data_IF_422151573389
#
_entry.id   IF_422151573389
#
_cell.length_a   1.000
_cell.length_b   1.000
_cell.length_c   1.000
_cell.angle_alpha   90.00
_cell.angle_beta   90.00
_cell.angle_gamma   90.00
#
_symmetry.space_group_name_H-M   'P 1'
#
loop_
_entity.id
_entity.type
_entity.pdbx_description
1 polymer ?
#
# COMPACT_ATOMS: atom_id res chain seq x y z
N UNK A 1 -8.55 9.10 30.78
CA UNK A 1 -7.90 7.80 31.58
C UNK A 1 -8.70 6.98 32.06
N UNK A 2 -9.75 6.10 31.86
CA UNK A 2 -10.53 5.31 32.75
C UNK A 2 -9.34 4.71 34.09
N UNK A 3 -9.55 5.32 35.36
CA UNK A 3 -8.21 4.18 36.09
C UNK A 3 -9.19 3.34 37.15
N UNK A 4 -9.40 2.04 37.03
CA UNK A 4 -10.05 1.42 37.62
C UNK A 4 -9.38 1.08 39.31
N UNK A 5 -9.78 0.92 40.14
CA UNK A 5 -9.18 0.22 41.39
C UNK A 5 -9.86 -0.82 42.41
N UNK A 6 -9.38 -1.77 42.49
CA UNK A 6 -9.60 -3.17 42.73
C UNK A 6 -10.57 -2.84 44.25
N UNK A 7 -11.30 -3.76 44.51
CA UNK A 7 -12.52 -3.57 45.78
C UNK A 7 -11.43 -4.67 46.54
N UNK A 8 -11.75 -4.66 48.24
CA UNK A 8 -10.88 -5.30 48.87
C UNK A 8 -11.15 -6.84 48.68
N UNK A 9 -12.19 -7.19 48.49
CA UNK A 9 -12.37 -8.35 47.89
C UNK A 9 -11.93 -8.85 46.72
N UNK A 10 -11.96 -8.33 45.20
CA UNK A 10 -10.98 -8.69 44.25
C UNK A 10 -9.64 -8.75 44.85
N UNK A 11 -9.24 -7.77 45.39
CA UNK A 11 -7.33 -8.51 45.76
C UNK A 11 -7.34 -9.25 46.40
N UNK A 12 -8.05 -9.86 47.22
CA UNK A 12 -8.66 -11.47 48.26
C UNK A 12 -8.41 -12.51 47.56
N UNK A 13 -9.76 -12.61 46.57
CA UNK A 13 -9.85 -13.02 45.17
C UNK A 13 -8.27 -13.34 44.28
N UNK A 14 -7.82 -12.02 43.78
CA UNK A 14 -6.39 -11.62 42.66
C UNK A 14 -5.70 -13.05 43.47
N UNK A 15 -5.38 -12.87 44.82
CA UNK A 15 -4.21 -13.41 45.13
C UNK A 15 -4.46 -15.40 45.32
N UNK A 16 -5.46 -15.35 45.69
CA UNK A 16 -6.06 -16.93 45.41
C UNK A 16 -5.86 -17.52 43.72
N UNK A 17 -6.09 -16.37 42.81
CA UNK A 17 -6.56 -16.86 41.48
C UNK A 17 -5.21 -17.18 40.81
N UNK A 18 -3.77 -16.39 41.60
CA UNK A 18 -3.05 -16.63 41.47
C UNK A 18 -2.04 -17.69 41.61
N UNK A 19 -2.25 -17.93 42.54
CA UNK A 19 -1.92 -19.61 43.41
C UNK A 19 -3.05 -20.53 42.45
N UNK A 20 -4.41 -20.53 42.07
CA UNK A 20 -4.86 -21.02 41.10
C UNK A 20 -4.63 -21.36 40.19
N UNK A 21 -4.16 -20.62 39.22
CA UNK A 21 -3.58 -20.33 37.81
C UNK A 21 -2.41 -20.01 37.35
N UNK A 22 -1.20 -20.80 38.76
CA UNK A 22 -0.12 -20.48 38.32
C UNK A 22 0.40 -19.25 37.66
N UNK A 23 -0.22 -18.21 38.11
CA UNK A 23 0.23 -16.85 37.39
C UNK A 23 -0.29 -16.16 36.15
N UNK A 24 -1.29 -17.23 35.78
CA UNK A 24 -1.73 -16.47 34.74
C UNK A 24 -2.80 -15.26 34.63
N UNK A 25 -2.20 -14.20 33.88
CA UNK A 25 -2.65 -12.75 34.10
C UNK A 25 -4.18 -12.79 33.18
N UNK A 26 -4.37 -13.79 32.16
CA UNK A 26 -5.48 -13.07 31.61
C UNK A 26 -6.62 -13.91 31.75
N UNK A 27 -6.21 -15.27 32.41
CA UNK A 27 -7.34 -16.49 32.71
C UNK A 27 -7.78 -15.80 33.66
N UNK A 28 -6.94 -15.16 35.08
CA UNK A 28 -7.19 -14.67 36.64
C UNK A 28 -7.76 -13.35 35.86
N UNK A 29 -7.49 -12.66 35.09
CA UNK A 29 -8.91 -11.77 34.80
C UNK A 29 -10.45 -12.09 34.14
N UNK A 30 -10.46 -12.90 33.44
CA UNK A 30 -11.52 -13.14 33.08
C UNK A 30 -12.57 -13.77 34.32
N UNK A 31 -11.80 -14.86 35.03
CA UNK A 31 -12.42 -15.23 36.54
C UNK A 31 -12.65 -13.90 37.64
N UNK A 32 -11.74 -13.48 37.62
CA UNK A 32 -11.98 -12.23 38.57
C UNK A 32 -13.43 -11.07 38.22
N UNK A 33 -13.60 -11.28 37.15
CA UNK A 33 -14.43 -10.10 36.96
C UNK A 33 -15.83 -11.06 35.87
N UNK A 34 -15.69 -12.04 35.76
CA UNK A 34 -16.77 -13.28 35.06
C UNK A 34 -17.22 -12.65 33.59
N UNK A 35 -15.88 -12.23 33.00
CA UNK A 35 -16.12 -12.04 31.88
C UNK A 35 -15.39 -12.78 30.60
N UNK A 36 -15.92 -13.06 30.21
CA UNK A 36 -14.85 -13.71 28.56
C UNK A 36 -13.99 -12.97 27.84
N UNK A 37 -14.34 -11.00 27.71
CA UNK A 37 -13.35 -10.28 27.42
C UNK A 37 -12.38 -9.79 27.76
N UNK A 38 -12.32 -10.13 29.26
CA UNK A 38 -11.66 -9.35 30.25
C UNK A 38 -10.01 -10.00 29.96
N UNK A 39 -9.09 -9.30 29.50
CA UNK A 39 -7.61 -9.22 29.41
C UNK A 39 -6.75 -8.53 30.31
N UNK A 40 -5.32 -8.89 30.13
CA UNK A 40 -4.22 -8.31 30.50
C UNK A 40 -4.00 -6.95 30.37
N UNK A 41 -4.99 -6.64 28.67
CA UNK A 41 -4.61 -5.25 28.56
C UNK A 41 -5.72 -4.51 29.36
N UNK A 42 -7.19 -4.84 29.47
CA UNK A 42 -7.78 -3.82 29.64
C UNK A 42 -7.61 -2.56 31.09
N UNK A 43 -9.02 -2.09 31.14
CA UNK A 43 -8.43 -1.30 32.41
C UNK A 43 -8.55 -2.27 33.49
N UNK A 44 -9.53 -2.99 33.62
CA UNK A 44 -9.23 -4.04 34.69
C UNK A 44 -8.45 -5.02 35.12
N UNK A 45 -7.79 -5.36 33.93
CA UNK A 45 -6.72 -6.31 33.76
C UNK A 45 -5.49 -5.46 34.06
N UNK A 46 -5.49 -4.34 33.72
CA UNK A 46 -4.21 -3.18 34.13
C UNK A 46 -3.96 -2.99 35.60
N UNK A 47 -5.36 -2.70 35.90
CA UNK A 47 -5.33 -2.62 37.51
C UNK A 47 -5.07 -3.89 38.58
N UNK A 48 -5.74 -5.46 37.85
CA UNK A 48 -4.93 -6.58 38.60
C UNK A 48 -3.38 -6.75 38.41
N UNK A 49 -2.92 -6.83 37.17
CA UNK A 49 -1.43 -6.46 36.86
C UNK A 49 -0.84 -5.66 37.82
N UNK A 50 -1.05 -4.85 38.23
CA UNK A 50 -0.47 -3.44 38.82
C UNK A 50 -0.49 -3.92 40.26
N UNK A 51 -1.85 -4.56 41.01
CA UNK A 51 -1.21 -5.37 42.51
C UNK A 51 -0.49 -6.41 42.31
N UNK A 52 -0.85 -7.38 40.93
CA UNK A 52 0.49 -8.37 41.36
C UNK A 52 1.56 -8.04 41.61
N UNK A 53 1.89 -6.66 40.46
CA UNK A 53 3.34 -6.30 40.38
C UNK A 53 3.68 -5.47 41.94
N UNK A 54 2.97 -5.13 42.72
CA UNK A 54 2.67 -4.52 44.25
C UNK A 54 3.11 -5.64 44.76
N UNK A 55 2.60 -6.54 44.87
CA UNK A 55 2.86 -7.99 45.87
C UNK A 55 4.22 -8.63 45.33
N UNK A 56 4.83 -8.20 44.61
CA UNK A 56 6.38 -9.09 44.45
C UNK A 56 5.73 -10.45 43.58
N UNK A 57 4.97 -10.62 43.01
CA UNK A 57 4.38 -11.97 42.17
C UNK A 57 4.60 -11.74 40.54
N UNK A 58 5.16 -12.99 40.43
CA UNK A 58 5.87 -12.84 38.63
C UNK A 58 4.94 -13.62 38.00
N UNK A 59 4.07 -13.06 37.11
CA UNK A 59 2.85 -13.41 36.21
C UNK A 59 3.43 -13.87 35.29
N UNK A 60 3.00 -15.02 34.21
CA UNK A 60 2.79 -15.46 33.06
C UNK A 60 2.35 -14.61 32.01
N UNK A 61 3.09 -13.55 31.00
CA UNK A 61 2.52 -13.03 29.52
C UNK A 61 2.94 -13.79 28.59
N UNK A 62 1.93 -13.35 27.82
CA UNK A 62 2.55 -13.75 26.00
C UNK A 62 3.70 -12.99 25.64
N UNK A 63 3.53 -11.32 26.73
CA UNK A 63 4.81 -10.69 25.86
C UNK A 63 6.33 -11.15 26.82
N UNK A 64 6.55 -11.63 25.97
CA UNK A 64 8.15 -11.81 26.15
C UNK A 64 8.69 -10.33 27.13
N UNK A 65 9.42 -10.91 28.35
CA UNK A 65 9.81 -9.42 29.36
C UNK A 65 11.13 -9.51 27.87
N UNK A 66 11.25 -8.25 27.60
CA UNK A 66 12.61 -7.71 26.70
C UNK A 66 13.70 -8.44 27.53
N UNK A 67 14.76 -9.48 27.07
CA UNK A 67 15.38 -10.18 27.67
C UNK A 67 16.39 -9.19 27.86
N UNK A 68 17.15 -9.65 29.07
CA UNK A 68 18.89 -8.84 29.27
C UNK A 68 19.21 -8.14 28.54
N UNK A 69 19.66 -6.80 28.62
CA UNK A 69 20.29 -5.89 27.66
C UNK A 69 21.46 -6.51 27.61
N UNK A 70 21.86 -7.35 26.60
CA UNK A 70 23.23 -8.07 25.57
C UNK A 70 24.16 -6.40 25.75
N UNK A 71 25.63 -6.64 26.37
CA UNK A 71 26.25 -5.28 25.74
C UNK A 71 27.40 -6.14 24.88
N UNK A 72 27.46 -5.51 24.17
CA UNK A 72 28.37 -5.87 22.58
C UNK A 72 30.36 -6.21 23.44
N UNK A 73 30.28 -7.13 23.23
CA UNK A 73 32.03 -7.47 23.28
C UNK A 73 33.11 -6.17 22.72
N UNK A 74 33.86 -5.76 22.94
CA UNK A 74 35.04 -4.88 22.78
C UNK A 74 35.50 -5.29 21.04
N UNK A 75 35.82 -6.76 20.86
CA UNK A 75 36.06 -7.67 20.07
C UNK A 75 35.26 -7.32 18.89
N UNK A 76 33.94 -7.48 19.37
CA UNK A 76 32.38 -7.35 18.44
C UNK A 76 32.58 -6.19 17.83
N UNK A 77 32.71 -5.05 18.53
CA UNK A 77 32.40 -3.77 18.07
C UNK A 77 33.67 -3.33 17.17
N UNK A 78 34.82 -3.89 17.57
CA UNK A 78 36.41 -3.33 16.62
C UNK A 78 35.93 -4.40 15.07
N UNK A 79 35.41 -5.56 15.57
CA UNK A 79 34.70 -6.21 14.04
C UNK A 79 34.01 -4.99 12.74
N UNK A 80 32.60 -4.82 13.93
CA UNK A 80 31.97 -3.76 13.30
C UNK A 80 32.30 -2.70 12.41
N UNK A 81 33.31 -1.94 13.25
CA UNK A 81 34.33 -0.94 12.51
C UNK A 81 35.04 -1.19 11.52
N UNK A 82 36.00 -2.64 11.38
CA UNK A 82 36.66 -2.81 10.37
C UNK A 82 35.75 -2.98 8.78
N UNK A 83 34.17 -3.74 8.95
CA UNK A 83 33.30 -5.04 8.01
C UNK A 83 32.25 -4.11 7.79
N UNK A 84 32.28 -2.73 8.86
CA UNK A 84 30.61 -2.51 8.13
C UNK A 84 30.78 -1.40 7.35
N UNK A 85 29.73 -1.59 6.21
CA UNK A 85 29.61 -0.66 5.33
C UNK A 85 28.83 -0.24 5.06
N UNK A 86 28.19 0.51 3.99
CA UNK A 86 26.62 0.96 3.72
C UNK A 86 26.06 -0.59 2.96
N UNK A 87 26.24 -0.67 2.29
CA UNK A 87 26.18 -2.30 1.55
C UNK A 87 25.71 -3.57 2.15
N UNK A 88 26.22 -3.50 3.68
CA UNK A 88 25.94 -4.73 3.87
C UNK A 88 24.61 -4.21 5.20
N UNK A 89 23.66 -5.32 4.92
CA UNK A 89 22.73 -5.09 6.23
C UNK A 89 23.19 -5.65 7.36
N UNK A 90 22.10 -5.30 8.58
CA UNK A 90 23.16 -5.25 9.97
C UNK A 90 22.63 -7.30 9.74
N UNK A 91 21.67 -7.68 9.37
CA UNK A 91 21.91 -9.35 9.42
C UNK A 91 22.88 -9.85 8.85
N UNK A 92 23.52 -9.50 7.62
CA UNK A 92 24.57 -10.21 6.66
C UNK A 92 25.86 -9.42 7.87
N UNK A 93 26.01 -8.62 8.57
CA UNK A 93 26.82 -8.48 9.67
C UNK A 93 27.09 -9.02 10.65
N UNK A 94 25.52 -9.83 10.94
CA UNK A 94 25.56 -10.39 12.22
C UNK A 94 25.76 -12.15 11.82
N UNK A 95 25.51 -12.26 10.77
CA UNK A 95 25.89 -13.72 9.98
C UNK A 95 27.61 -13.48 10.15
N UNK A 96 28.12 -12.79 9.63
CA UNK A 96 29.71 -13.09 9.92
C UNK A 96 30.08 -12.74 11.49
N UNK A 97 29.34 -12.23 12.13
CA UNK A 97 30.18 -11.99 13.67
C UNK A 97 29.51 -13.37 14.50
N UNK A 98 28.31 -13.84 14.66
CA UNK A 98 27.69 -14.80 14.77
C UNK A 98 27.24 -15.80 14.17
N UNK A 99 28.30 -16.67 13.01
CA UNK A 99 27.77 -17.79 12.12
C UNK A 99 27.04 -18.39 12.79
N UNK A 100 27.59 -19.49 13.81
CA UNK A 100 26.53 -20.31 14.32
C UNK A 100 25.30 -20.16 15.11
N UNK A 101 24.80 -19.17 15.39
CA UNK A 101 24.15 -18.70 16.52
C UNK A 101 22.95 -18.03 15.65
N UNK A 102 23.28 -17.51 14.62
CA UNK A 102 22.18 -17.14 13.24
C UNK A 102 21.60 -17.94 12.94
N UNK A 103 21.94 -19.25 12.77
CA UNK A 103 21.06 -20.20 12.54
C UNK A 103 19.77 -20.46 13.50
N UNK A 104 20.05 -19.67 14.40
CA UNK A 104 19.08 -19.94 15.61
C UNK A 104 17.61 -19.70 15.26
N UNK A 105 15.94 -20.53 15.35
CA UNK A 105 14.88 -19.54 15.15
C UNK A 105 14.75 -18.42 15.99
N UNK A 106 14.57 -17.36 15.67
CA UNK A 106 14.31 -16.12 16.45
C UNK A 106 15.70 -15.15 16.45
N UNK A 107 16.84 -15.61 16.29
CA UNK A 107 17.99 -14.88 16.49
C UNK A 107 18.18 -13.27 16.37
N UNK A 108 17.17 -13.34 15.30
CA UNK A 108 17.01 -11.45 14.97
C UNK A 108 16.29 -10.79 16.15
N UNK A 109 15.53 -11.27 16.49
CA UNK A 109 14.58 -10.70 17.30
C UNK A 109 15.17 -10.94 18.99
N UNK A 110 16.84 -11.76 19.15
CA UNK A 110 17.52 -11.48 20.35
C UNK A 110 17.83 -10.20 20.77
N UNK A 111 18.11 -10.16 22.16
CA UNK A 111 19.01 -8.82 22.59
C UNK A 111 20.27 -8.66 22.03
N UNK A 112 20.88 -10.02 21.45
CA UNK A 112 22.05 -9.39 20.68
C UNK A 112 21.90 -9.30 19.67
N UNK A 113 21.21 -9.24 18.61
CA UNK A 113 21.03 -8.46 17.37
C UNK A 113 20.48 -7.10 17.54
N UNK A 114 19.64 -6.93 18.77
CA UNK A 114 19.06 -5.54 19.02
C UNK A 114 20.25 -4.70 19.24
N UNK A 115 21.19 -5.15 20.48
CA UNK A 115 22.35 -4.36 20.46
C UNK A 115 22.98 -4.07 19.26
N UNK A 116 23.73 -5.13 18.53
CA UNK A 116 24.06 -4.97 17.13
C UNK A 116 23.60 -3.42 16.27
N UNK A 117 22.40 -3.56 16.18
CA UNK A 117 22.11 -2.31 15.85
C UNK A 117 21.65 -1.10 16.19
N UNK A 118 21.44 -1.43 17.65
CA UNK A 118 21.67 0.27 18.08
C UNK A 118 23.11 0.42 18.15
N UNK A 119 24.03 -0.56 18.59
CA UNK A 119 25.19 0.29 17.88
C UNK A 119 26.07 0.59 16.70
N UNK A 120 25.38 -0.31 15.85
CA UNK A 120 25.39 0.34 14.40
C UNK A 120 24.84 1.67 14.23
N UNK A 121 23.44 2.05 14.58
CA UNK A 121 22.59 3.16 14.38
C UNK A 121 23.47 4.54 15.13
N UNK A 122 24.45 4.30 16.23
CA UNK A 122 25.06 5.21 16.82
C UNK A 122 26.58 5.66 16.50
N UNK A 123 26.91 4.32 15.91
CA UNK A 123 28.62 4.80 15.66
C UNK A 123 28.45 5.63 14.10
N UNK A 124 27.21 5.20 13.08
CA UNK A 124 27.28 5.15 11.82
C UNK A 124 25.88 5.85 11.33
N UNK A 125 25.39 6.82 11.81
CA UNK A 125 24.24 7.47 11.58
C UNK A 125 24.30 7.80 10.00
N UNK A 126 25.21 8.38 9.33
CA UNK A 126 25.07 8.42 7.81
C UNK A 126 25.23 7.45 7.08
N UNK A 127 25.84 5.80 7.46
CA UNK A 127 25.56 4.91 6.34
C UNK A 127 24.17 3.97 6.88
N UNK A 128 23.21 4.49 6.39
CA UNK A 128 21.98 4.08 6.83
C UNK A 128 21.91 2.61 5.59
N UNK A 129 21.83 1.23 5.72
CA UNK A 129 21.51 0.73 4.30
C UNK A 129 19.81 0.08 4.39
N UNK A 130 19.58 1.48 2.30
CA UNK A 130 18.51 1.06 2.42
C UNK A 130 17.08 -0.46 2.51
N UNK A 131 18.40 -1.63 2.89
CA UNK A 131 17.52 -2.83 2.29
C UNK A 131 17.23 -3.31 4.21
N UNK A 132 17.75 -2.55 4.85
CA UNK A 132 17.33 -2.66 6.23
C UNK A 132 15.83 -2.36 6.13
N UNK A 133 15.67 -1.68 6.13
CA UNK A 133 14.05 -0.86 5.97
C UNK A 133 12.61 -2.12 5.91
N UNK A 134 13.53 -2.91 5.16
CA UNK A 134 12.16 -3.32 4.34
C UNK A 134 12.02 -4.90 5.33
N UNK A 135 13.21 -4.75 6.09
CA UNK A 135 13.01 -6.49 7.00
C UNK A 135 12.02 -6.91 7.35
N UNK A 136 11.36 -7.79 7.25
CA UNK A 136 9.66 -7.97 7.59
C UNK A 136 8.59 -8.03 7.29
N UNK A 137 8.66 -6.47 6.39
CA UNK A 137 7.47 -6.08 5.95
C UNK A 137 7.33 -6.32 4.65
N UNK A 138 6.17 -6.89 3.69
CA UNK A 138 5.49 -7.39 2.31
C UNK A 138 4.77 -6.43 1.99
N UNK A 139 4.69 -6.60 1.02
CA UNK A 139 3.58 -5.15 0.01
C UNK A 139 2.12 -5.97 0.62
N UNK A 140 1.36 -5.12 1.01
CA UNK A 140 -0.13 -5.62 1.08
C UNK A 140 -0.84 -4.59 0.10
N UNK A 141 -1.61 -5.39 -0.32
CA UNK A 141 -2.60 -4.35 -1.09
C UNK A 141 -3.76 -4.14 -0.80
N UNK A 142 -4.27 -2.93 -1.60
CA UNK A 142 -5.31 -1.50 -0.95
C UNK A 142 -6.58 -2.65 -0.46
N UNK A 143 -7.07 -3.17 0.30
CA UNK A 143 -8.59 -3.92 0.09
C UNK A 143 -9.34 -2.77 0.09
N UNK A 144 -9.36 -1.25 0.73
CA UNK A 144 -10.48 -0.44 0.89
C UNK A 144 -10.22 1.11 -0.20
N UNK A 145 -11.07 1.57 -0.37
CA UNK A 145 -11.41 2.05 -2.16
C UNK A 145 -10.67 3.42 -1.31
N UNK A 146 -10.94 4.26 0.28
CA UNK A 146 -9.83 5.13 0.61
C UNK A 146 -8.58 5.07 1.13
N UNK A 147 -7.86 3.65 0.42
CA UNK A 147 -6.65 3.67 0.96
C UNK A 147 -6.08 3.61 -0.28
N UNK A 148 -6.95 3.83 -2.01
CA UNK A 148 -6.47 3.82 -2.91
C UNK A 148 -6.54 5.07 -3.49
N UNK A 149 -7.64 5.79 -3.14
CA UNK A 149 -7.88 6.94 -3.16
C UNK A 149 -6.68 8.05 -2.94
N UNK A 150 -6.26 7.40 -1.38
CA UNK A 150 -5.16 8.86 -0.83
C UNK A 150 -3.52 8.15 -1.45
N UNK A 151 -3.39 6.99 -2.32
CA UNK A 151 -2.50 6.59 -2.76
C UNK A 151 -2.31 6.93 -4.71
N UNK A 152 -3.44 7.22 -5.48
CA UNK A 152 -3.73 7.92 -6.38
C UNK A 152 -3.21 9.32 -6.11
N UNK A 153 -3.87 10.24 -5.22
CA UNK A 153 -3.49 11.40 -4.49
C UNK A 153 -2.12 11.79 -4.21
N UNK A 154 -1.32 10.94 -4.28
CA UNK A 154 0.02 11.19 -3.74
C UNK A 154 0.66 11.08 -4.76
N UNK A 155 0.02 10.33 -6.04
CA UNK A 155 0.99 9.75 -7.22
C UNK A 155 0.79 10.83 -8.61
N UNK A 156 -0.60 10.87 -8.61
CA UNK A 156 -1.30 11.64 -9.74
C UNK A 156 -1.92 13.18 -9.19
N UNK A 157 -1.31 14.27 -10.11
CA UNK A 157 -1.54 15.67 -10.20
C UNK A 157 -3.40 15.75 -9.91
N UNK A 158 -3.90 15.02 -9.50
CA UNK A 158 -5.37 15.16 -9.64
C UNK A 158 -5.63 14.86 -8.03
N UNK A 159 -6.71 15.19 -7.34
CA UNK A 159 -6.99 15.17 -6.18
C UNK A 159 -8.11 14.58 -5.96
N UNK A 160 -8.77 13.56 -5.66
CA UNK A 160 -9.75 12.78 -5.96
C UNK A 160 -10.39 13.04 -3.98
N UNK A 161 -11.65 13.77 -3.72
CA UNK A 161 -12.10 14.23 -2.36
C UNK A 161 -13.38 12.76 -2.72
N UNK A 162 -13.57 11.35 -1.59
CA UNK A 162 -14.35 10.54 -1.58
C UNK A 162 -15.79 10.93 -1.85
N UNK A 163 -16.04 11.64 -1.21
CA UNK A 163 -17.65 12.08 -1.41
C UNK A 163 -18.31 12.66 -2.40
N UNK A 164 -16.77 13.62 -3.46
CA UNK A 164 -17.08 14.03 -4.76
C UNK A 164 -16.82 13.24 -5.89
N UNK A 165 -16.41 11.64 -6.20
CA UNK A 165 -15.97 11.52 -7.50
C UNK A 165 -16.66 11.33 -8.18
N UNK A 166 -17.01 11.33 -9.44
CA UNK A 166 -17.40 11.15 -10.56
C UNK A 166 -17.70 9.84 -10.58
N UNK A 167 -18.83 9.22 -11.32
CA UNK A 167 -19.11 7.41 -11.09
C UNK A 167 -18.11 6.86 -12.50
N UNK A 168 -17.45 7.80 -13.47
CA UNK A 168 -16.81 6.99 -14.14
C UNK A 168 -14.98 6.90 -13.84
N UNK A 169 -14.55 8.05 -12.75
CA UNK A 169 -13.57 7.71 -11.55
C UNK A 169 -13.27 6.66 -11.17
N UNK A 170 -14.74 6.45 -10.41
CA UNK A 170 -14.75 5.55 -9.13
C UNK A 170 -14.64 4.40 -9.83
N UNK A 171 -15.40 3.87 -11.04
CA UNK A 171 -14.97 2.97 -11.43
C UNK A 171 -13.77 2.45 -12.01
N UNK A 172 -13.06 3.67 -12.61
CA UNK A 172 -11.66 3.48 -12.54
C UNK A 172 -10.38 2.96 -11.63
N UNK A 173 -10.90 3.56 -10.65
CA UNK A 173 -10.46 3.41 -8.91
C UNK A 173 -11.22 1.82 -8.38
N UNK A 174 -11.99 1.90 -9.00
CA UNK A 174 -12.39 0.10 -8.25
C UNK A 174 -11.69 -1.16 -9.46
N UNK A 175 -11.27 -0.65 -10.10
CA UNK A 175 -10.29 -1.18 -11.42
C UNK A 175 -9.11 -1.47 -10.96
N UNK A 176 -8.76 -0.15 -10.35
CA UNK A 176 -7.42 -0.17 -9.68
C UNK A 176 -7.13 -1.22 -8.41
N UNK A 177 -7.92 -0.91 -7.84
CA UNK A 177 -7.94 -1.94 -6.81
C UNK A 177 -7.66 -3.10 -6.73
N UNK A 178 -8.88 -3.25 -7.93
CA UNK A 178 -8.30 -5.00 -8.54
C UNK A 178 -6.84 -5.41 -9.02
N UNK A 179 -6.38 -4.52 -9.82
CA UNK A 179 -5.02 -4.22 -10.58
C UNK A 179 -4.20 -4.52 -9.30
N UNK A 180 -4.00 -3.79 -8.09
CA UNK A 180 -3.04 -3.68 -7.08
C UNK A 180 -2.97 -4.99 -6.59
N UNK A 181 -4.14 -6.14 -6.41
CA UNK A 181 -3.85 -6.80 -5.84
C UNK A 181 -3.81 -8.06 -6.95
N UNK A 182 -3.18 -7.87 -7.83
CA UNK A 182 -2.92 -8.78 -9.11
C UNK A 182 -1.73 -9.59 -8.59
N UNK A 183 -1.34 -11.27 -8.64
CA UNK A 183 -0.79 -12.08 -7.59
C UNK A 183 0.43 -11.60 -8.29
N UNK A 184 0.64 -11.48 -10.09
CA UNK A 184 1.98 -10.88 -10.32
C UNK A 184 2.89 -9.79 -9.99
N UNK A 185 2.19 -8.99 -9.72
CA UNK A 185 2.02 -7.58 -8.92
C UNK A 185 2.81 -7.37 -7.96
N UNK A 186 1.86 -8.38 -6.90
CA UNK A 186 2.71 -8.57 -5.57
C UNK A 186 3.77 -9.16 -5.71
N UNK A 187 4.36 -10.52 -6.37
CA UNK A 187 5.42 -11.46 -6.63
C UNK A 187 6.91 -10.01 -7.20
N UNK A 188 6.57 -9.30 -7.83
CA UNK A 188 7.04 -8.25 -8.97
C UNK A 188 7.63 -7.43 -7.46
N UNK A 189 6.63 -7.11 -6.94
CA UNK A 189 6.97 -5.64 -5.68
C UNK A 189 7.83 -6.61 -4.10
N UNK A 190 7.28 -7.49 -4.32
CA UNK A 190 8.26 -8.25 -3.09
C UNK A 190 9.45 -8.59 -3.30
N UNK A 191 9.77 -8.92 -4.77
CA UNK A 191 11.24 -9.04 -4.92
C UNK A 191 12.26 -7.76 -4.62
N UNK A 192 11.53 -6.41 -4.66
CA UNK A 192 12.80 -5.35 -4.91
C UNK A 192 13.11 -5.59 -3.41
N UNK A 193 14.27 -5.59 -3.34
CA UNK A 193 15.37 -5.37 -1.97
C UNK A 193 15.16 -3.74 -1.09
N UNK A 194 14.80 -2.64 -1.29
CA UNK A 194 14.69 -1.45 -1.24
C UNK A 194 13.30 -0.94 -1.06
N UNK A 195 13.20 -0.13 -0.07
CA UNK A 195 11.49 0.37 -0.04
C UNK A 195 11.31 1.38 -0.42
N UNK A 196 12.20 2.25 -1.10
CA UNK A 196 12.11 3.04 -2.30
C UNK A 196 11.99 2.70 -3.67
N UNK A 197 12.35 1.55 -4.06
CA UNK A 197 12.16 0.82 -5.38
C UNK A 197 10.65 -0.14 -5.04
N UNK A 198 10.40 -0.32 -3.68
CA UNK A 198 8.82 -0.80 -3.92
C UNK A 198 7.69 0.01 -4.17
N UNK A 199 7.95 1.47 -3.30
CA UNK A 199 7.32 2.55 -3.89
C UNK A 199 7.33 3.46 -5.17
N UNK A 200 8.75 3.07 -5.55
CA UNK A 200 8.37 3.53 -7.39
C UNK A 200 7.72 2.62 -7.89
N UNK A 201 7.71 1.54 -7.99
CA UNK A 201 7.20 0.71 -8.81
C UNK A 201 5.85 0.70 -8.51
N UNK A 202 5.37 0.90 -7.10
CA UNK A 202 3.64 0.81 -7.13
C UNK A 202 3.19 2.70 -7.71
N UNK A 203 3.75 3.68 -7.20
CA UNK A 203 3.79 4.80 -7.81
C UNK A 203 3.95 4.94 -9.47
N UNK A 204 4.78 4.25 -10.51
CA UNK A 204 4.70 4.06 -11.51
C UNK A 204 3.63 3.35 -11.91
N UNK A 205 3.64 2.43 -11.50
CA UNK A 205 2.10 1.32 -11.92
C UNK A 205 0.90 2.28 -11.25
N UNK A 206 0.56 2.45 -10.52
CA UNK A 206 -0.82 3.53 -10.35
C UNK A 206 -1.24 4.69 -11.39
N UNK A 207 0.29 5.88 -11.57
CA UNK A 207 0.22 6.24 -12.70
C UNK A 207 -0.25 6.09 -13.94
N UNK A 208 0.48 4.57 -14.30
CA UNK A 208 0.02 4.23 -15.74
C UNK A 208 -1.62 3.20 -16.06
N UNK A 209 -1.57 3.12 -15.15
CA UNK A 209 -3.34 2.06 -15.14
C UNK A 209 -4.58 2.84 -14.56
N UNK A 210 -4.16 3.77 -13.16
CA UNK A 210 -5.56 4.56 -12.66
C UNK A 210 -6.84 4.60 -13.72
N UNK A 211 -6.31 5.41 -14.92
CA UNK A 211 -7.65 5.81 -15.90
C UNK A 211 -8.08 5.13 -16.48
N UNK A 212 -7.60 3.64 -16.54
CA UNK A 212 -7.58 2.33 -17.50
C UNK A 212 -8.86 1.11 -16.43
N UNK A 213 -10.30 1.80 -16.76
CA UNK A 213 -10.79 0.59 -16.20
C UNK A 213 -11.10 -1.04 -17.17
N UNK A 214 -10.80 -0.72 -18.35
CA UNK A 214 -10.88 -1.98 -19.50
C UNK A 214 -9.33 -2.93 -19.86
N UNK A 215 -8.86 -2.36 -18.80
CA UNK A 215 -7.22 -3.52 -18.66
C UNK A 215 -7.26 -4.61 -18.77
N UNK A 216 -6.92 -5.69 -19.78
CA UNK A 216 -7.12 -7.22 -19.65
C UNK A 216 -5.50 -7.62 -19.04
N UNK A 217 -5.56 -8.86 -18.59
CA UNK A 217 -4.50 -9.16 -17.83
C UNK A 217 -3.17 -9.40 -18.30
N UNK A 218 -3.34 -9.49 -19.87
CA UNK A 218 -2.29 -9.06 -20.57
C UNK A 218 -1.07 -7.99 -20.44
N UNK A 219 -2.65 -6.79 -20.69
CA UNK A 219 -1.58 -5.54 -20.55
C UNK A 219 -1.38 -5.07 -19.50
N UNK A 220 -2.12 -5.68 -18.16
CA UNK A 220 -1.83 -5.24 -16.83
C UNK A 220 0.17 -6.11 -17.07
N UNK A 221 0.31 -7.13 -17.29
CA UNK A 221 1.12 -7.94 -17.00
C UNK A 221 2.45 -7.06 -17.64
N UNK A 222 1.99 -6.39 -19.08
CA UNK A 222 3.31 -5.61 -19.94
C UNK A 222 3.06 -4.45 -19.09
N UNK A 223 2.16 -3.47 -18.62
CA UNK A 223 2.28 -2.74 -17.73
C UNK A 223 3.52 -2.77 -16.76
N UNK A 224 3.09 -3.95 -15.77
CA UNK A 224 4.28 -4.43 -14.75
C UNK A 224 5.51 -4.80 -15.25
N UNK A 225 5.98 -5.27 -16.70
CA UNK A 225 7.23 -5.27 -16.90
C UNK A 225 7.86 -3.47 -17.63
N UNK A 226 7.35 -2.67 -17.95
CA UNK A 226 7.21 -1.26 -18.30
C UNK A 226 7.72 -1.07 -16.93
N UNK A 227 7.08 -0.97 -16.07
CA UNK A 227 7.43 -0.36 -14.56
C UNK A 227 8.91 -0.83 -13.59
N UNK A 228 8.95 -2.33 -14.12
CA UNK A 228 10.21 -2.92 -14.25
C UNK A 228 11.18 -2.27 -14.84
N UNK A 229 10.93 -2.01 -16.18
CA UNK A 229 12.05 -1.60 -16.69
C UNK A 229 12.11 0.11 -16.08
N UNK A 230 11.30 0.94 -16.01
CA UNK A 230 12.05 2.39 -15.23
C UNK A 230 13.20 1.88 -13.87
N UNK A 231 12.43 1.00 -12.88
CA UNK A 231 13.39 0.88 -11.69
C UNK A 231 14.93 0.42 -12.04
N UNK A 232 15.06 -0.16 -13.39
CA UNK A 232 16.41 -0.86 -14.02
C UNK A 232 16.88 0.51 -14.66
N UNK A 233 16.63 1.33 -15.38
CA UNK A 233 16.79 2.44 -15.33
C UNK A 233 17.22 3.50 -14.39
N UNK A 234 16.40 3.66 -13.37
CA UNK A 234 17.09 4.06 -12.40
C UNK A 234 18.19 3.60 -12.00
N UNK A 235 18.01 2.18 -11.48
CA UNK A 235 19.27 1.71 -11.08
C UNK A 235 20.54 2.01 -12.00
N UNK A 236 20.67 2.16 -13.16
CA UNK A 236 21.56 2.07 -14.40
C UNK A 236 22.36 3.33 -14.02
N UNK A 237 21.59 4.13 -14.00
CA UNK A 237 21.37 5.40 -13.85
C UNK A 237 22.45 5.73 -12.43
N UNK A 238 22.24 5.70 -11.45
CA UNK A 238 23.07 5.48 -9.87
C UNK A 238 24.27 4.52 -10.13
N UNK A 239 24.50 3.99 -11.00
CA UNK A 239 26.00 2.98 -11.11
C UNK A 239 26.26 3.96 -11.64
N UNK A 240 25.76 4.04 -13.00
CA UNK A 240 27.21 5.01 -13.93
C UNK A 240 27.05 6.16 -13.07
N UNK A 241 26.60 7.30 -11.95
CA UNK A 241 26.96 7.76 -11.14
C UNK A 241 28.18 7.39 -10.28
N UNK A 242 27.85 6.29 -9.78
CA UNK A 242 29.18 6.09 -8.86
C UNK A 242 30.45 5.23 -9.67
N UNK A 243 30.50 5.12 -10.65
CA UNK A 243 31.29 4.92 -11.67
C UNK A 243 32.30 6.02 -12.31
N UNK A 244 31.52 6.96 -12.76
CA UNK A 244 32.13 8.09 -12.52
C UNK A 244 32.45 9.00 -11.96
N UNK A 245 32.01 8.79 -10.40
CA UNK A 245 32.96 9.16 -9.26
C UNK A 245 34.32 8.59 -8.93
N UNK A 246 33.93 7.34 -9.25
CA UNK A 246 35.41 6.14 -9.54
C UNK A 246 36.32 6.41 -10.34
N UNK A 247 36.15 7.22 -11.72
CA UNK A 247 36.64 7.37 -13.04
C UNK A 247 37.23 8.80 -12.60
N UNK A 248 36.50 9.46 -12.14
CA UNK A 248 37.38 10.81 -11.45
C UNK A 248 38.71 10.45 -10.00
N UNK A 249 38.45 9.60 -9.23
CA UNK A 249 39.00 9.18 -8.32
C UNK A 249 40.32 8.73 -8.87
N UNK A 250 40.10 7.74 -10.21
CA UNK A 250 41.32 7.39 -10.49
C UNK A 250 42.13 7.57 -11.20
N UNK A 251 41.93 8.60 -11.68
CA UNK A 251 42.84 9.90 -12.77
C UNK A 251 44.39 9.43 -12.27
N UNK A 252 45.19 9.06 -13.29
CA UNK A 252 46.81 8.62 -13.12
C UNK A 252 47.10 7.08 -13.13
N UNK A 253 46.37 6.25 -12.82
CA UNK A 253 46.17 4.84 -13.04
C UNK A 253 45.07 4.29 -14.72
N UNK A 254 46.56 4.33 -15.74
CA UNK A 254 45.57 4.38 -16.87
C UNK A 254 44.94 2.54 -17.11
N UNK A 255 45.46 1.49 -16.47
CA UNK A 255 44.52 0.17 -16.06
C UNK A 255 43.31 0.40 -15.76
N UNK A 256 43.24 1.09 -14.61
CA UNK A 256 41.65 1.47 -13.86
C UNK A 256 41.29 2.11 -14.65
N UNK A 257 41.78 3.18 -15.25
CA UNK A 257 40.73 4.26 -15.96
C UNK A 257 40.26 3.41 -17.57
N UNK A 258 41.17 2.49 -18.06
CA UNK A 258 40.35 1.75 -18.99
C UNK A 258 39.13 1.20 -19.03
N UNK A 259 39.20 -0.08 -18.03
CA UNK A 259 38.71 -0.51 -17.63
C UNK A 259 37.26 -0.02 -16.88
N UNK A 260 37.29 1.29 -16.51
CA UNK A 260 36.35 1.61 -15.73
C UNK A 260 35.28 2.60 -17.31
N UNK A 261 35.99 2.73 -18.03
CA UNK A 261 35.77 3.07 -19.03
C UNK A 261 34.94 2.22 -19.89
N UNK A 262 34.91 0.79 -20.40
CA UNK A 262 34.32 -0.59 -20.85
C UNK A 262 33.29 -0.52 -19.84
N UNK A 263 33.43 -0.45 -18.60
CA UNK A 263 32.20 -0.50 -17.79
C UNK A 263 31.45 0.28 -17.50
N UNK A 264 31.52 2.03 -18.25
CA UNK A 264 30.49 2.78 -18.39
C UNK A 264 30.00 2.56 -19.86
N UNK A 265 31.01 2.43 -20.58
CA UNK A 265 29.96 1.66 -21.93
C UNK A 265 29.02 0.61 -22.02
N UNK A 266 29.37 -0.05 -21.28
CA UNK A 266 28.69 -1.13 -21.12
C UNK A 266 26.99 -1.05 -20.24
N UNK A 267 27.21 -0.08 -19.45
CA UNK A 267 26.19 0.41 -18.47
C UNK A 267 25.57 1.29 -19.39
N UNK A 268 25.90 2.24 -20.21
CA UNK A 268 25.28 3.26 -21.20
C UNK A 268 24.40 2.19 -22.33
N UNK A 269 25.02 0.97 -22.72
CA UNK A 269 24.20 -0.01 -23.68
C UNK A 269 23.53 -0.45 -23.05
N UNK A 270 23.37 -0.83 -21.63
CA UNK A 270 22.14 -1.12 -21.06
C UNK A 270 21.26 -0.19 -20.95
N UNK A 271 21.37 0.96 -20.33
CA UNK A 271 20.42 2.05 -20.40
C UNK A 271 19.93 2.17 -21.69
N UNK A 272 20.22 2.25 -22.76
CA UNK A 272 19.80 2.61 -24.00
C UNK A 272 18.69 1.30 -24.07
N UNK A 273 19.18 -0.06 -24.09
CA UNK A 273 18.41 -1.04 -24.43
C UNK A 273 17.38 -1.18 -23.36
N UNK A 274 17.45 -0.67 -22.02
CA UNK A 274 16.03 -0.53 -21.41
C UNK A 274 15.59 0.41 -21.82
N UNK A 275 15.22 1.94 -22.37
CA UNK A 275 14.54 2.82 -23.19
C UNK A 275 14.27 2.45 -24.18
N UNK A 276 14.88 1.89 -24.89
CA UNK A 276 14.50 1.27 -26.14
C UNK A 276 13.33 0.48 -26.20
N UNK A 277 13.14 -0.59 -25.38
CA UNK A 277 12.25 -1.49 -24.58
C UNK A 277 11.23 -1.14 -23.99
N UNK A 278 11.09 0.27 -23.31
CA UNK A 278 10.26 0.96 -22.60
C UNK A 278 9.61 1.57 -23.76
N UNK A 279 9.98 1.73 -25.06
CA UNK A 279 8.84 2.73 -25.91
C UNK A 279 8.23 1.92 -26.60
N UNK A 280 9.11 0.71 -26.77
CA UNK A 280 8.31 -0.97 -27.95
C UNK A 280 7.14 -0.97 -27.08
N UNK A 281 7.11 -1.19 -26.22
CA UNK A 281 6.24 -1.77 -24.72
C UNK A 281 4.98 -0.22 -24.99
N UNK A 282 5.35 0.44 -24.62
CA UNK A 282 4.17 1.87 -24.59
C UNK A 282 3.80 1.90 -26.37
N UNK A 283 4.17 1.84 -26.83
CA UNK A 283 3.58 1.89 -28.19
C UNK A 283 3.12 0.93 -28.74
N UNK A 284 3.40 -0.46 -28.28
CA UNK A 284 2.22 -1.56 -28.21
C UNK A 284 1.33 -1.76 -27.31
N UNK A 285 1.17 -1.25 -26.28
CA UNK A 285 0.40 -1.10 -25.41
C UNK A 285 -0.75 -0.42 -25.65
N UNK A 286 -0.28 1.21 -26.11
CA UNK A 286 -1.14 1.87 -26.82
C UNK A 286 -1.86 1.85 -27.67
N UNK A 287 -1.24 1.16 -28.76
CA UNK A 287 -1.86 0.58 -30.17
C UNK A 287 -2.57 -0.39 -29.82
N UNK A 288 -2.52 -1.72 -29.45
CA UNK A 288 -3.04 -2.78 -28.77
C UNK A 288 -4.40 -2.44 -28.20
N UNK A 289 -4.58 -1.48 -27.17
CA UNK A 289 -5.64 -1.22 -26.24
C UNK A 289 -6.43 0.20 -27.28
N UNK A 290 -6.18 0.73 -28.10
CA UNK A 290 -6.71 1.87 -28.95
C UNK A 290 -7.67 1.10 -29.94
N UNK A 291 -6.64 -0.16 -31.00
CA UNK A 291 -7.56 -1.38 -31.63
C UNK A 291 -8.63 -1.40 -31.02
N UNK A 292 -8.51 -2.52 -29.74
CA UNK A 292 -9.88 -2.81 -28.90
C UNK A 292 -11.04 -1.91 -28.83
N UNK A 293 -10.63 -0.82 -28.39
CA UNK A 293 -11.50 0.08 -28.38
C UNK A 293 -12.26 0.48 -29.08
N UNK A 294 -11.59 0.85 -30.47
CA UNK A 294 -12.00 1.09 -31.69
C UNK A 294 -12.79 -0.16 -31.87
N UNK A 295 -13.19 -1.39 -31.86
CA UNK A 295 -13.60 -2.64 -32.26
C UNK A 295 -14.82 -2.31 -31.39
N UNK A 296 -14.48 -2.12 -30.31
CA UNK A 296 -15.73 -2.16 -28.77
C UNK A 296 -16.68 -1.00 -29.44
N UNK A 297 -16.23 0.54 -29.67
CA UNK A 297 -17.02 0.96 -30.36
C UNK A 297 -18.22 0.63 -31.53
N UNK A 298 -17.75 0.23 -32.23
CA UNK A 298 -17.87 -0.63 -33.50
C UNK A 298 -19.41 -1.24 -33.49
N UNK A 299 -18.74 -2.10 -32.67
CA UNK A 299 -19.57 -3.28 -31.88
C UNK A 299 -21.12 -2.43 -31.12
N UNK A 300 -20.36 -2.01 -30.10
CA UNK A 300 -21.50 -1.30 -29.77
C UNK A 300 -22.57 -0.07 -30.32
N UNK A 301 -22.12 0.13 -31.56
CA UNK A 301 -22.90 0.99 -32.26
C UNK A 301 -23.36 -0.31 -33.34
N UNK A 302 -23.71 -0.99 -33.49
CA UNK A 302 -24.62 -2.17 -33.83
C UNK A 302 -26.00 -2.50 -33.18
N UNK A 303 -26.84 -2.59 -33.31
CA UNK A 303 -28.17 -3.10 -32.91
C UNK A 303 -28.51 -4.15 -32.53
N UNK A 304 -27.35 -5.28 -32.41
CA UNK A 304 -27.16 -6.17 -31.30
C UNK A 304 -26.77 -6.01 -30.04
N UNK A 305 -25.97 -5.15 -30.24
CA UNK A 305 -25.26 -4.48 -28.43
C UNK A 305 -26.28 -3.48 -27.72
N UNK A 306 -27.21 -2.94 -28.31
CA UNK A 306 -28.40 -2.17 -28.17
C UNK A 306 -29.26 -3.57 -27.64
N UNK A 307 -29.88 -4.84 -28.04
CA UNK A 307 -30.32 -5.52 -27.95
C UNK A 307 -29.73 -5.74 -26.29
N UNK A 308 -28.49 -6.83 -26.71
CA UNK A 308 -27.76 -7.27 -25.67
C UNK A 308 -27.70 -6.01 -24.42
N UNK A 309 -27.50 -4.59 -24.25
CA UNK A 309 -28.12 -4.10 -23.40
C UNK A 309 -29.18 -3.70 -22.55
N UNK A 310 -30.16 -4.24 -23.26
CA UNK A 310 -31.41 -4.21 -22.70
C UNK A 310 -31.85 -5.49 -22.23
N UNK A 311 -31.28 -6.81 -22.65
CA UNK A 311 -31.26 -8.02 -21.55
C UNK A 311 -30.36 -7.78 -20.34
N UNK A 312 -29.82 -6.63 -19.95
CA UNK A 312 -29.34 -6.55 -18.30
C UNK A 312 -29.76 -5.85 -17.82
N UNK A 313 -29.92 -6.70 -16.48
CA UNK A 313 -31.30 -6.43 -15.40
C UNK A 313 -31.30 -4.75 -14.86
N UNK A 314 -29.54 -4.47 -14.83
CA UNK A 314 -29.59 -3.13 -13.50
C UNK A 314 -29.35 -2.05 -14.51
N UNK A 315 -29.34 -2.23 -16.30
CA UNK A 315 -28.98 -1.11 -17.20
C UNK A 315 -30.16 -0.97 -17.34
N UNK A 316 -31.60 -1.76 -17.38
CA UNK A 316 -33.12 -1.51 -18.10
C UNK A 316 -33.84 -0.69 -16.59
N UNK A 317 -33.27 -1.34 -15.50
CA UNK A 317 -33.82 -0.61 -14.32
C UNK A 317 -33.38 0.95 -13.98
N UNK A 318 -32.22 1.31 -14.98
CA UNK A 318 -31.90 2.45 -14.84
C UNK A 318 -31.79 3.49 -15.94
N UNK A 319 -32.57 2.91 -17.67
CA UNK A 319 -33.40 3.15 -18.39
C UNK A 319 -34.76 3.10 -18.06
N UNK A 320 -35.27 2.76 -17.37
CA UNK A 320 -36.90 2.71 -16.69
C UNK A 320 -37.28 4.24 -16.45
N UNK A 321 -36.32 4.23 -14.99
CA UNK A 321 -36.03 5.64 -14.46
C UNK A 321 -35.85 6.57 -15.66
N UNK A 322 -34.84 6.70 -16.22
CA UNK A 322 -35.01 8.11 -17.21
C UNK A 322 -35.80 8.54 -17.76
N UNK A 323 -36.34 7.08 -18.06
CA UNK A 323 -37.72 7.37 -19.04
C UNK A 323 -39.13 7.84 -17.98
N UNK A 324 -39.01 7.28 -16.41
CA UNK A 324 -39.73 7.90 -16.04
C UNK A 324 -39.99 9.19 -15.97
N UNK A 325 -38.21 9.89 -15.11
CA UNK A 325 -38.01 11.53 -15.19
C UNK A 325 -38.55 12.18 -16.45
N UNK A 326 -37.77 11.56 -17.75
CA UNK A 326 -38.54 12.60 -19.19
C UNK A 326 -40.05 12.60 -19.14
N UNK A 327 -40.73 11.16 -18.67
CA UNK A 327 -42.00 11.23 -18.53
C UNK A 327 -42.84 12.37 -17.99
N UNK A 328 -42.16 12.89 -16.03
CA UNK A 328 -42.72 13.53 -15.39
C UNK A 328 -42.26 15.04 -15.62
N UNK A 329 -41.28 15.29 -16.80
CA UNK A 329 -40.76 16.14 -16.90
C UNK A 329 -42.09 16.75 -18.43
N UNK A 330 -42.12 15.95 -18.99
CA UNK A 330 -43.08 16.07 -20.03
C UNK A 330 -44.62 16.31 -19.65
N UNK A 331 -44.57 15.57 -18.40
CA UNK A 331 -46.07 16.07 -17.39
C UNK A 331 -45.89 17.58 -17.07
N UNK A 332 -44.91 17.85 -16.50
CA UNK A 332 -44.83 18.56 -15.74
C UNK A 332 -45.06 20.31 -16.93
N UNK A 333 -44.44 19.94 -17.80
CA UNK A 333 -44.71 20.85 -19.11
C UNK A 333 -45.96 21.25 -19.76
N UNK A 334 -46.91 19.61 -19.97
CA UNK A 334 -48.03 20.09 -20.24
C UNK A 334 -48.94 20.34 -18.88
N UNK A 335 -48.45 20.13 -18.12
CA UNK A 335 -48.96 20.81 -16.57
C UNK A 335 -49.00 22.20 -16.69
N UNK A 336 -48.10 23.46 -17.39
CA UNK A 336 -47.57 24.89 -17.65
C UNK A 336 -48.36 25.32 -18.42
N UNK A 337 -48.38 24.34 -19.80
CA UNK A 337 -48.78 25.21 -21.06
C UNK A 337 -50.45 24.85 -19.98
N UNK A 338 -50.97 23.83 -20.14
CA UNK A 338 -52.40 23.75 -19.65
C UNK A 338 -53.07 24.85 -18.72
N UNK A 339 -51.82 25.17 -17.72
CA UNK A 339 -52.56 26.62 -16.59
C UNK A 339 -51.76 28.17 -17.29
N UNK A 340 -51.68 27.77 -18.82
CA UNK A 340 -50.93 29.25 -19.52
C UNK A 340 -52.68 29.37 -19.68
N UNK A 341 -53.37 30.45 -19.23
CA UNK A 341 -54.70 30.89 -19.26
C UNK A 341 -55.14 31.83 -20.41
N UNK A 342 -53.56 32.68 -20.91
CA UNK A 342 -54.08 33.46 -22.02
C UNK A 342 -53.51 32.64 -23.34
N UNK A 343 -53.73 31.28 -23.04
CA UNK A 343 -53.49 30.62 -24.54
C UNK A 343 -55.06 30.02 -24.54
N UNK A 344 -55.56 29.44 -23.37
CA UNK A 344 -56.91 29.38 -23.06
C UNK A 344 -58.23 30.08 -24.01
N UNK A 345 -57.73 31.63 -22.93
CA UNK A 345 -58.76 33.11 -23.74
C UNK A 345 -58.51 33.18 -25.05
N UNK A 346 -57.27 33.09 -25.79
CA UNK A 346 -57.31 33.11 -27.17
C UNK A 346 -57.87 31.83 -28.09
N UNK A 347 -58.00 30.68 -27.55
CA UNK A 347 -58.38 29.70 -28.37
C UNK A 347 -59.99 29.63 -28.03
N UNK A 348 -60.57 29.73 -26.74
CA UNK A 348 -61.67 29.72 -26.35
C UNK A 348 -62.43 31.45 -27.62
N UNK A 349 -61.61 31.95 -27.70
CA UNK A 349 -62.27 33.43 -28.30
C UNK A 349 -62.35 34.35 -27.64
N UNK A 350 -62.55 34.36 -26.24
CA UNK A 350 -63.22 35.20 -25.43
C UNK A 350 -62.06 36.72 -25.26
N UNK A 351 -62.86 37.81 -25.40
CA UNK A 351 -62.15 38.91 -25.45
C UNK A 351 -62.25 39.99 -24.24
N UNK A 352 -61.27 40.61 -24.04
CA UNK A 352 -61.61 41.46 -22.30
C UNK A 352 -62.47 41.80 -22.38
N UNK A 353 -63.87 42.00 -23.54
CA UNK A 353 -65.11 42.95 -23.37
C UNK A 353 -66.25 41.72 -22.67
N UNK A 354 -65.80 40.82 -22.84
CA UNK A 354 -66.75 39.13 -22.93
C UNK A 354 -66.98 39.16 -21.22
N UNK A 355 -65.69 39.63 -20.69
CA UNK A 355 -64.98 39.08 -19.28
C UNK A 355 -65.77 40.32 -18.19
N UNK A 356 -65.44 41.25 -18.06
CA UNK A 356 -65.70 42.96 -18.19
C UNK A 356 -66.99 43.33 -18.06
#
# INVERSE_FOLDING_TARGET
MSSYALTKQEKERGVELFKELDGDLNEAAKKLFDDPNEKGSTVRGRALRKFWVEKGFEYRTKVKKKSSKYFLQDTEKDFVHRHYCAEMTKREVAQLLWTEETNHRGFYESAKFIALSDFINKEFPNLTNLRDEITGDRYAPPKIMSTVIKKVNKVVFREFDIEKISVADKKCLEKLLTYLSAPRFIQVINAYPTKQNRELLESEFIRSTWDKPDLTSDELNLYINVCMDYINLKEIEQQKQKLNLMFDDAEGQNDLTMRLTEMLKTKSEEYNQCTNRIDKMIAKLNGERSKRIANQQQRNASVLALVHLFQEEEERRLMIKMADMQKQSVEEEADKIEKMNDWKARVLGISRQEII
#
